data_IF_800334709553
#
_entry.id   IF_800334709553
#
_cell.length_a   1.000
_cell.length_b   1.000
_cell.length_c   1.000
_cell.angle_alpha   90.00
_cell.angle_beta   90.00
_cell.angle_gamma   90.00
#
_symmetry.space_group_name_H-M   'P 1'
#
loop_
_entity.id
_entity.type
_entity.pdbx_description
1 polymer ?
#
# COMPACT_ATOMS: atom_id res chain seq x y z
N UNK A 1 22.11 53.62 31.02
CA UNK A 1 22.16 52.28 30.36
C UNK A 1 21.02 51.09 30.32
N UNK A 2 20.73 51.07 29.23
CA UNK A 2 19.38 50.15 29.08
C UNK A 2 19.72 49.01 29.36
N UNK A 3 19.05 47.86 30.07
CA UNK A 3 18.86 46.62 30.47
C UNK A 3 19.03 45.81 29.25
N UNK A 4 19.83 44.95 29.08
CA UNK A 4 20.30 43.48 28.69
C UNK A 4 18.77 42.96 27.82
N UNK A 5 17.87 43.39 26.98
CA UNK A 5 17.40 42.61 26.57
C UNK A 5 17.69 40.56 26.51
N UNK A 6 17.44 39.59 27.16
CA UNK A 6 17.53 38.56 27.64
C UNK A 6 16.99 38.02 26.04
N UNK A 7 17.73 37.67 25.06
CA UNK A 7 17.39 37.39 23.92
C UNK A 7 16.99 35.83 23.96
N UNK A 8 15.46 35.77 24.42
CA UNK A 8 14.45 34.43 24.22
C UNK A 8 15.50 33.14 23.04
N UNK A 9 15.65 32.63 23.52
CA UNK A 9 16.46 31.34 22.49
C UNK A 9 15.66 31.22 21.84
N UNK A 10 15.71 30.42 20.56
CA UNK A 10 14.35 30.06 19.68
C UNK A 10 14.07 28.41 20.18
N UNK A 11 12.85 28.78 20.55
CA UNK A 11 12.66 27.05 21.07
C UNK A 11 12.28 26.16 19.85
N UNK A 12 12.94 25.44 19.12
CA UNK A 12 13.25 24.34 18.61
C UNK A 12 12.24 23.44 18.62
N UNK A 13 11.15 23.44 18.68
CA UNK A 13 10.29 22.94 18.78
C UNK A 13 10.58 21.55 17.67
N UNK A 14 10.48 20.65 18.50
CA UNK A 14 10.76 18.83 17.71
C UNK A 14 9.70 19.03 16.66
N UNK A 15 10.06 18.50 15.70
CA UNK A 15 9.24 18.59 14.44
C UNK A 15 8.17 17.15 14.65
N UNK A 16 7.06 17.22 14.15
CA UNK A 16 6.49 16.26 14.26
C UNK A 16 6.43 14.89 14.00
N UNK A 17 7.40 14.55 15.10
CA UNK A 17 8.04 12.71 15.06
C UNK A 17 6.70 11.78 15.37
N UNK A 18 5.41 12.06 15.65
CA UNK A 18 4.44 11.17 16.22
C UNK A 18 4.02 10.89 14.97
N UNK A 19 4.00 11.35 13.66
CA UNK A 19 3.25 10.61 12.23
C UNK A 19 4.27 9.72 12.26
N UNK A 20 5.47 10.36 11.33
CA UNK A 20 6.48 9.24 10.83
C UNK A 20 6.94 7.70 12.32
N UNK A 21 7.14 8.02 13.70
CA UNK A 21 6.97 6.97 14.08
C UNK A 21 5.85 6.02 13.90
N UNK A 22 4.52 6.65 14.41
CA UNK A 22 3.30 5.94 13.65
C UNK A 22 2.93 4.94 12.40
N UNK A 23 3.81 5.62 11.20
CA UNK A 23 4.32 5.07 10.31
C UNK A 23 5.17 3.57 10.24
N UNK A 24 6.55 4.24 11.58
CA UNK A 24 7.59 2.71 10.98
C UNK A 24 6.94 1.80 12.08
N UNK A 25 5.66 2.17 13.07
CA UNK A 25 5.24 1.21 14.02
C UNK A 25 4.34 0.25 12.94
N UNK A 26 3.78 0.90 11.96
CA UNK A 26 2.48 -0.09 11.25
C UNK A 26 3.51 -0.65 10.18
N UNK A 27 4.76 -0.51 9.99
CA UNK A 27 5.51 -0.90 8.75
C UNK A 27 6.31 -2.37 9.12
N UNK A 28 6.78 -2.11 10.68
CA UNK A 28 6.78 -3.12 11.65
C UNK A 28 6.09 -4.34 11.69
N UNK A 29 4.74 -4.16 11.95
CA UNK A 29 3.66 -4.74 11.76
C UNK A 29 3.40 -5.53 11.07
N UNK A 30 3.33 -4.70 9.48
CA UNK A 30 2.90 -5.58 8.74
C UNK A 30 4.72 -6.32 8.35
N UNK A 31 5.78 -6.13 8.61
CA UNK A 31 6.34 -7.07 8.20
C UNK A 31 6.42 -8.39 9.12
N UNK A 32 5.81 -8.22 10.75
CA UNK A 32 5.33 -9.14 10.95
C UNK A 32 4.49 -10.01 10.51
N UNK A 33 3.76 -9.48 10.07
CA UNK A 33 2.54 -10.46 9.88
C UNK A 33 3.09 -11.00 8.10
N UNK A 34 3.86 -10.30 7.21
CA UNK A 34 4.56 -11.26 6.28
C UNK A 34 5.21 -12.13 6.74
N UNK A 35 6.21 -12.54 7.95
CA UNK A 35 6.38 -13.63 8.33
C UNK A 35 5.79 -14.62 8.77
N UNK A 36 4.93 -14.11 9.31
CA UNK A 36 3.56 -15.22 9.73
C UNK A 36 2.75 -15.93 8.64
N UNK A 37 2.77 -14.83 7.76
CA UNK A 37 1.94 -15.69 6.23
C UNK A 37 2.73 -17.07 5.69
N UNK A 38 4.46 -16.50 6.04
CA UNK A 38 4.86 -17.22 5.13
C UNK A 38 5.73 -18.60 5.52
N UNK A 39 5.51 -17.71 7.13
CA UNK A 39 5.16 -19.73 8.35
C UNK A 39 4.13 -20.42 8.31
N UNK A 40 3.35 -19.57 8.04
CA UNK A 40 1.80 -20.71 7.86
C UNK A 40 1.79 -21.41 7.06
N UNK A 41 2.44 -20.89 5.32
CA UNK A 41 2.50 -21.74 4.29
C UNK A 41 3.09 -23.10 4.59
N UNK A 42 4.34 -22.79 5.54
CA UNK A 42 5.01 -23.37 5.85
C UNK A 42 4.36 -25.26 6.28
N UNK A 43 3.44 -24.86 7.15
CA UNK A 43 3.38 -25.47 8.37
C UNK A 43 2.25 -25.79 7.31
N UNK A 44 1.21 -25.42 7.25
CA UNK A 44 -0.21 -26.22 6.01
C UNK A 44 -0.26 -26.56 4.54
N UNK A 45 1.16 -25.63 4.17
CA UNK A 45 1.06 -26.33 2.24
C UNK A 45 2.12 -27.37 2.54
N UNK A 46 1.91 -28.05 1.92
CA UNK A 46 2.82 -29.44 1.95
C UNK A 46 3.64 -29.13 0.91
N UNK A 47 5.91 -29.69 0.65
CA UNK A 47 6.26 -28.64 -0.06
C UNK A 47 6.20 -29.16 -1.43
N UNK A 48 6.22 -28.37 -2.01
CA UNK A 48 5.68 -28.19 -4.10
C UNK A 48 4.99 -26.86 -4.36
N UNK A 49 4.86 -27.40 -5.92
CA UNK A 49 4.34 -25.75 -6.61
C UNK A 49 3.19 -25.51 -6.02
N UNK A 50 2.25 -25.78 -4.89
CA UNK A 50 1.39 -25.44 -4.64
C UNK A 50 1.84 -24.00 -3.27
N UNK A 51 2.64 -24.11 -2.82
CA UNK A 51 2.97 -23.55 -1.36
C UNK A 51 3.87 -22.70 -2.48
N UNK A 52 4.98 -22.72 -3.38
CA UNK A 52 5.93 -22.27 -3.93
C UNK A 52 4.94 -20.74 -4.64
N UNK A 53 3.61 -20.98 -4.52
CA UNK A 53 2.55 -20.11 -5.81
C UNK A 53 2.04 -19.60 -4.74
N UNK A 54 2.23 -19.32 -3.71
CA UNK A 54 1.08 -18.93 -2.33
C UNK A 54 1.92 -17.83 -1.77
N UNK A 55 3.31 -18.53 -1.73
CA UNK A 55 4.68 -17.84 -1.16
C UNK A 55 4.94 -16.71 -2.34
N UNK A 56 4.72 -17.20 -3.57
CA UNK A 56 5.06 -16.18 -4.75
C UNK A 56 4.38 -14.96 -5.25
N UNK A 57 2.55 -15.57 -4.85
CA UNK A 57 1.56 -14.23 -4.28
C UNK A 57 1.97 -13.66 -2.94
N UNK A 58 1.98 -14.41 -2.12
CA UNK A 58 1.99 -13.11 -0.94
C UNK A 58 3.07 -12.20 -0.91
N UNK A 59 4.13 -12.61 -1.37
CA UNK A 59 6.00 -11.71 -2.03
C UNK A 59 5.11 -10.47 -3.15
N UNK A 60 4.57 -10.86 -4.16
CA UNK A 60 4.13 -10.10 -4.42
C UNK A 60 2.89 -9.20 -4.48
N UNK A 61 1.88 -9.40 -3.47
CA UNK A 61 0.98 -8.35 -2.92
C UNK A 61 1.98 -7.75 -1.91
N UNK A 62 2.54 -8.67 -0.91
CA UNK A 62 3.42 -7.21 0.22
C UNK A 62 4.30 -6.46 -0.63
N UNK A 63 4.85 -6.61 -1.63
CA UNK A 63 5.70 -5.75 -2.15
C UNK A 63 4.86 -4.37 -3.21
N UNK A 64 4.01 -5.14 -3.59
CA UNK A 64 2.54 -4.01 -4.11
C UNK A 64 2.40 -3.07 -3.13
N UNK A 65 1.99 -3.46 -1.73
CA UNK A 65 1.62 -2.46 -1.02
C UNK A 65 2.75 -1.77 -0.35
N UNK A 66 3.76 -2.51 -0.06
CA UNK A 66 4.78 -1.62 0.01
C UNK A 66 5.44 -0.45 -0.47
N UNK A 67 5.63 -0.53 -2.09
CA UNK A 67 5.89 0.22 -3.18
C UNK A 67 4.49 1.29 -2.93
N UNK A 68 3.64 0.92 -3.08
CA UNK A 68 2.04 2.09 -2.30
C UNK A 68 2.50 2.96 -1.46
N UNK A 69 2.72 2.15 -0.41
CA UNK A 69 2.85 3.19 0.91
C UNK A 69 4.33 3.80 0.81
N UNK A 70 5.69 3.64 0.47
CA UNK A 70 7.05 4.36 0.00
C UNK A 70 6.20 5.24 -1.12
N UNK A 71 5.73 4.97 -1.97
CA UNK A 71 5.59 6.10 -2.88
C UNK A 71 4.49 7.29 -2.50
N UNK A 72 3.81 7.07 -1.36
CA UNK A 72 2.73 7.98 -0.66
C UNK A 72 3.65 8.77 0.07
N UNK A 73 4.74 8.11 0.68
CA UNK A 73 5.80 8.62 1.91
C UNK A 73 6.62 9.79 1.10
N UNK A 74 7.02 9.12 -0.22
CA UNK A 74 8.08 10.19 -1.12
C UNK A 74 7.20 11.30 -1.39
N UNK A 75 6.24 11.01 -2.19
CA UNK A 75 5.01 11.99 -2.68
C UNK A 75 4.81 13.44 -1.55
N UNK A 76 4.62 13.09 -0.04
CA UNK A 76 4.93 13.53 1.10
C UNK A 76 5.18 14.88 1.10
N UNK A 77 7.26 13.88 0.98
CA UNK A 77 8.52 14.69 0.74
C UNK A 77 8.86 15.52 0.48
N UNK A 78 8.10 15.54 -1.54
CA UNK A 78 8.22 16.39 -2.13
C UNK A 78 7.26 17.46 -2.35
N UNK A 79 6.58 17.36 -1.67
CA UNK A 79 5.63 18.47 -1.55
C UNK A 79 6.22 19.50 -0.41
N UNK A 80 6.84 18.84 0.39
CA UNK A 80 6.94 19.80 1.60
C UNK A 80 8.66 20.70 0.99
N UNK A 81 9.58 19.85 -0.21
CA UNK A 81 10.50 21.08 -0.40
C UNK A 81 10.05 21.85 -1.55
N UNK A 82 8.60 21.86 -2.34
CA UNK A 82 8.53 23.24 -2.90
C UNK A 82 7.69 24.15 -2.33
N UNK A 83 7.48 24.01 -1.15
CA UNK A 83 6.64 24.91 -0.03
C UNK A 83 7.83 25.69 0.57
N UNK A 84 9.13 25.02 0.64
CA UNK A 84 10.35 26.06 1.77
C UNK A 84 10.85 26.62 0.60
N UNK A 85 10.65 26.58 -1.14
CA UNK A 85 11.51 27.70 -2.15
C UNK A 85 10.87 28.69 -2.25
N UNK A 86 9.27 28.57 -1.63
CA UNK A 86 8.30 29.84 -2.03
C UNK A 86 8.47 31.17 -1.12
N UNK A 87 9.39 31.10 -0.02
CA UNK A 87 9.28 32.04 0.83
C UNK A 87 10.58 32.91 0.92
N UNK A 88 10.11 33.40 0.10
CA UNK A 88 11.53 34.68 -0.21
C UNK A 88 10.71 36.14 -0.40
N UNK A 89 11.32 36.29 1.08
CA UNK A 89 11.06 37.68 1.29
C UNK A 89 11.17 38.69 0.81
N UNK A 90 12.05 38.41 -0.04
CA UNK A 90 11.78 39.97 -0.95
C UNK A 90 11.85 39.32 -2.66
N UNK A 91 10.37 39.34 -2.38
CA UNK A 91 9.75 39.63 -3.64
C UNK A 91 9.80 40.68 -4.53
N UNK A 92 11.29 40.70 -4.98
CA UNK A 92 11.67 41.78 -6.33
C UNK A 92 10.81 41.09 -7.50
N UNK A 93 9.66 41.68 -7.94
CA UNK A 93 8.66 40.86 -8.93
C UNK A 93 9.26 41.65 -9.76
N UNK A 94 10.61 41.27 -10.18
CA UNK A 94 11.07 41.53 -11.96
C UNK A 94 10.17 40.98 -12.85
N UNK A 95 9.30 41.69 -13.76
CA UNK A 95 8.69 40.98 -14.86
C UNK A 95 9.37 40.90 -15.97
N UNK A 96 10.36 39.98 -16.01
CA UNK A 96 11.09 39.64 -17.20
C UNK A 96 10.29 39.15 -18.40
N UNK A 97 10.07 39.77 -19.33
CA UNK A 97 9.83 39.65 -20.59
C UNK A 97 10.95 39.35 -21.22
N UNK A 98 11.21 37.76 -20.77
CA UNK A 98 12.34 37.44 -21.80
C UNK A 98 11.66 35.85 -22.94
N UNK A 99 11.78 36.43 -23.90
CA UNK A 99 11.40 35.74 -24.99
C UNK A 99 12.44 34.62 -24.88
N UNK A 100 12.46 33.61 -25.21
CA UNK A 100 13.57 32.46 -25.96
C UNK A 100 12.78 31.34 -26.66
N UNK A 101 12.78 31.56 -27.90
CA UNK A 101 12.57 30.35 -29.17
C UNK A 101 14.02 29.09 -29.12
N UNK A 102 13.49 28.23 -28.45
CA UNK A 102 14.78 27.42 -28.52
C UNK A 102 13.86 26.05 -29.71
N UNK A 103 13.94 25.97 -30.59
CA UNK A 103 13.48 25.04 -31.49
C UNK A 103 13.88 23.45 -31.33
N UNK A 104 13.53 22.40 -31.72
CA UNK A 104 13.98 21.24 -31.10
C UNK A 104 14.38 20.63 -32.75
N UNK A 105 15.33 20.32 -32.95
CA UNK A 105 15.61 19.47 -34.23
C UNK A 105 15.75 17.89 -33.70
N UNK A 106 14.96 16.91 -35.08
CA UNK A 106 14.78 15.35 -34.95
C UNK A 106 15.50 14.74 -34.84
N UNK A 107 15.91 13.31 -34.33
CA UNK A 107 16.63 12.54 -34.95
C UNK A 107 17.60 11.75 -33.84
N UNK A 108 16.77 10.31 -33.90
CA UNK A 108 17.49 9.41 -33.16
C UNK A 108 16.71 8.25 -32.70
N UNK A 109 17.38 7.07 -33.51
CA UNK A 109 16.67 5.79 -33.49
C UNK A 109 17.16 4.84 -32.37
N UNK A 110 16.42 4.68 -31.46
CA UNK A 110 16.90 3.64 -30.30
C UNK A 110 15.93 2.74 -30.21
N UNK A 111 17.23 1.60 -30.90
CA UNK A 111 16.72 0.19 -31.17
C UNK A 111 17.08 -0.12 -29.77
N UNK A 112 15.79 -0.48 -28.50
CA UNK A 112 16.41 -1.53 -27.32
C UNK A 112 15.33 -1.69 -26.42
N UNK A 113 14.65 -2.83 -27.18
CA UNK A 113 14.33 -3.85 -26.69
C UNK A 113 13.08 -3.86 -25.01
N UNK A 114 12.18 -3.19 -25.71
CA UNK A 114 10.77 -3.36 -24.70
C UNK A 114 10.54 -5.01 -24.53
N UNK A 115 10.75 -5.23 -22.98
CA UNK A 115 10.30 -5.65 -21.75
C UNK A 115 8.71 -5.36 -21.81
N UNK A 116 8.04 -6.89 -21.81
CA UNK A 116 6.59 -6.15 -21.64
C UNK A 116 6.05 -6.22 -20.07
N UNK A 117 6.64 -5.05 -18.85
CA UNK A 117 5.65 -4.77 -17.93
C UNK A 117 4.40 -4.83 -17.91
N UNK A 118 3.96 -6.03 -17.53
CA UNK A 118 2.58 -6.04 -17.67
C UNK A 118 2.02 -4.79 -17.24
N UNK A 119 1.49 -3.81 -17.43
CA UNK A 119 0.44 -3.02 -16.46
C UNK A 119 -0.86 -3.40 -15.94
N UNK A 120 -0.38 -3.88 -14.36
CA UNK A 120 -0.96 -4.00 -13.40
C UNK A 120 -2.15 -3.69 -13.42
N UNK A 121 -3.87 -3.90 -13.88
CA UNK A 121 -5.16 -3.37 -13.70
C UNK A 121 -4.64 -2.73 -11.77
N UNK A 122 -5.42 -1.33 -11.91
CA UNK A 122 -5.56 -0.81 -10.29
C UNK A 122 -7.04 -1.36 -10.15
N UNK A 123 -7.46 -2.29 -9.62
CA UNK A 123 -8.81 -2.85 -9.03
C UNK A 123 -8.93 -1.89 -8.13
N UNK A 124 -9.76 -0.85 -8.52
CA UNK A 124 -10.38 0.17 -7.50
C UNK A 124 -11.01 -0.90 -6.40
N UNK A 125 -10.03 -0.52 -5.25
CA UNK A 125 -11.11 -1.71 -4.33
C UNK A 125 -12.28 0.11 -4.18
N UNK A 126 -13.33 -0.71 -4.48
CA UNK A 126 -14.63 -0.18 -3.94
C UNK A 126 -15.09 0.40 -2.74
N UNK A 127 -14.92 2.26 -3.04
CA UNK A 127 -15.98 2.97 -1.83
C UNK A 127 -17.26 2.33 -1.52
N UNK A 128 -17.53 1.86 -0.51
CA UNK A 128 -18.08 1.64 0.35
C UNK A 128 -18.47 3.14 0.90
N UNK A 129 -19.23 4.18 0.32
CA UNK A 129 -19.93 5.20 1.69
C UNK A 129 -21.09 4.87 2.12
N UNK A 130 -20.39 4.70 3.78
CA UNK A 130 -21.49 4.59 4.68
C UNK A 130 -21.80 5.86 5.68
N UNK A 131 -23.07 6.26 5.09
CA UNK A 131 -24.08 7.28 5.86
C UNK A 131 -23.57 6.69 6.81
N UNK A 132 -23.56 7.64 8.24
CA UNK A 132 -24.48 7.49 9.69
C UNK A 132 -23.45 8.94 10.46
N UNK A 133 -24.95 9.42 10.01
CA UNK A 133 -24.97 10.67 11.30
C UNK A 133 -24.85 10.30 12.59
N UNK A 134 -25.32 10.59 13.76
CA UNK A 134 -25.22 10.53 15.27
C UNK A 134 -25.10 11.78 15.58
N UNK A 135 -25.50 11.48 17.29
CA UNK A 135 -26.08 13.06 17.87
C UNK A 135 -24.99 13.60 18.57
N UNK A 136 -24.98 14.49 18.44
CA UNK A 136 -23.79 15.55 19.20
C UNK A 136 -24.17 15.83 20.49
N UNK A 137 -23.06 15.10 21.39
CA UNK A 137 -23.00 14.95 22.75
C UNK A 137 -22.58 16.43 23.03
N UNK A 138 -22.59 17.10 24.32
CA UNK A 138 -22.50 18.50 24.68
C UNK A 138 -20.61 18.07 25.28
N UNK A 139 -19.64 19.22 24.79
CA UNK A 139 -18.35 19.11 25.30
C UNK A 139 -18.03 19.60 26.51
N UNK A 140 -17.21 18.66 27.02
CA UNK A 140 -16.51 19.18 28.33
C UNK A 140 -15.28 18.37 28.60
N UNK A 141 -14.24 19.47 28.01
CA UNK A 141 -12.75 19.76 28.56
C UNK A 141 -11.91 19.23 27.33
N UNK A 142 -11.86 18.64 26.39
CA UNK A 142 -10.69 18.45 25.81
C UNK A 142 -9.90 19.33 24.90
N UNK A 143 -8.97 19.43 26.29
CA UNK A 143 -7.76 19.74 26.23
C UNK A 143 -7.11 19.97 24.76
N UNK A 144 -6.88 20.71 23.73
CA UNK A 144 -6.38 20.89 22.38
C UNK A 144 -5.14 19.98 22.38
N UNK A 145 -4.59 18.95 22.57
CA UNK A 145 -3.69 18.45 22.10
C UNK A 145 -2.86 18.79 20.31
N UNK A 146 -3.50 19.58 19.51
CA UNK A 146 -3.12 19.78 18.57
C UNK A 146 -2.08 21.07 18.57
N UNK A 147 -1.91 21.58 19.47
CA UNK A 147 -1.13 23.15 19.38
C UNK A 147 0.38 22.27 18.86
N UNK A 148 0.66 20.64 19.04
CA UNK A 148 2.15 20.55 18.69
C UNK A 148 2.08 20.48 16.90
N UNK A 149 1.13 20.55 16.47
CA UNK A 149 1.39 20.48 14.89
C UNK A 149 1.31 21.74 14.04
N UNK A 150 1.45 22.82 14.57
CA UNK A 150 1.46 24.46 14.10
C UNK A 150 2.58 24.94 12.96
N UNK A 151 3.51 23.88 12.50
CA UNK A 151 4.20 23.94 11.42
C UNK A 151 4.38 22.88 10.29
N UNK A 152 3.32 22.08 10.27
CA UNK A 152 3.10 21.06 9.48
C UNK A 152 2.22 21.21 8.46
N UNK A 153 2.78 21.52 7.05
CA UNK A 153 1.52 21.45 6.22
C UNK A 153 0.45 20.77 6.05
N UNK A 154 -0.81 20.88 6.01
CA UNK A 154 -1.88 19.97 6.17
C UNK A 154 -1.98 19.21 4.61
N UNK A 155 -0.78 19.27 3.89
CA UNK A 155 -0.99 18.21 2.77
C UNK A 155 0.44 16.74 3.44
N UNK A 156 0.98 17.49 4.08
CA UNK A 156 1.73 16.33 4.44
C UNK A 156 1.41 15.61 5.39
N UNK A 157 0.28 16.23 6.13
CA UNK A 157 -0.60 15.33 7.04
C UNK A 157 -1.43 14.49 6.44
N UNK A 158 -2.26 14.84 5.09
CA UNK A 158 -3.02 14.32 4.94
C UNK A 158 -2.52 12.73 4.13
N UNK A 159 -1.21 13.02 3.18
CA UNK A 159 -0.52 12.19 2.66
C UNK A 159 0.28 10.94 3.64
N UNK A 160 0.49 11.45 5.23
CA UNK A 160 1.20 10.44 5.70
C UNK A 160 0.08 9.66 6.59
N UNK A 161 -1.27 9.99 6.61
CA UNK A 161 -2.62 9.58 7.25
C UNK A 161 -2.88 8.95 5.98
N UNK A 162 -2.92 9.02 4.83
CA UNK A 162 -3.60 8.46 3.76
C UNK A 162 -2.72 6.54 3.71
N UNK A 163 -1.40 6.76 3.70
CA UNK A 163 -0.52 5.80 3.81
C UNK A 163 -0.54 5.19 5.29
N UNK A 164 -0.62 5.92 6.36
CA UNK A 164 -1.08 5.11 7.55
C UNK A 164 -2.60 4.20 7.14
N UNK A 165 -3.92 4.81 6.53
CA UNK A 165 -5.08 4.23 6.34
C UNK A 165 -4.76 2.74 5.80
N UNK A 166 -3.81 2.95 4.29
CA UNK A 166 -3.99 2.10 3.31
C UNK A 166 -2.71 1.15 4.03
N UNK A 167 -1.71 1.11 5.16
CA UNK A 167 -1.35 0.38 5.64
C UNK A 167 -1.70 -0.58 6.99
N UNK A 168 -3.03 -0.13 7.68
CA UNK A 168 -3.81 -0.67 8.18
C UNK A 168 -4.80 -1.25 7.60
N UNK A 169 -5.53 -1.11 6.34
CA UNK A 169 -6.45 -1.64 5.59
C UNK A 169 -5.49 -3.22 5.47
N UNK A 170 -4.11 -2.76 4.94
CA UNK A 170 -3.85 -4.33 4.36
C UNK A 170 -3.22 -5.16 6.01
N UNK A 171 -3.04 -4.86 6.79
CA UNK A 171 -2.60 -5.25 8.15
C UNK A 171 -4.46 -6.14 8.36
N UNK A 172 -5.46 -5.61 8.34
CA UNK A 172 -6.37 -6.25 8.77
C UNK A 172 -6.85 -7.44 7.73
N UNK A 173 -6.60 -6.67 6.49
CA UNK A 173 -6.74 -8.19 5.49
C UNK A 173 -5.72 -9.37 5.38
N UNK A 174 -4.90 -9.10 5.47
CA UNK A 174 -3.78 -9.81 6.54
C UNK A 174 -4.04 -10.86 7.27
N UNK A 175 -4.41 -10.00 8.44
CA UNK A 175 -4.62 -11.10 9.86
C UNK A 175 -5.72 -11.70 9.77
N UNK A 176 -7.24 -11.20 8.72
CA UNK A 176 -8.51 -11.87 8.60
C UNK A 176 -7.57 -13.07 7.28
N UNK A 177 -6.75 -13.17 7.07
CA UNK A 177 -6.21 -14.32 5.59
C UNK A 177 -5.73 -14.92 6.87
N UNK A 178 -4.62 -14.73 7.74
CA UNK A 178 -4.05 -15.75 8.56
C UNK A 178 -5.20 -16.37 9.81
N UNK A 179 -6.27 -15.59 10.10
CA UNK A 179 -7.26 -16.36 10.88
C UNK A 179 -8.50 -17.37 9.99
N UNK A 180 -8.55 -17.12 8.67
CA UNK A 180 -9.28 -17.90 7.85
C UNK A 180 -8.52 -19.12 6.97
N UNK A 181 -7.09 -18.62 7.48
CA UNK A 181 -6.47 -20.02 7.14
C UNK A 181 -5.77 -21.25 8.29
N UNK A 182 -5.72 -20.35 9.31
CA UNK A 182 -5.86 -21.19 10.73
C UNK A 182 -7.08 -21.88 11.18
N UNK A 183 -8.21 -21.52 10.53
CA UNK A 183 -9.36 -22.03 10.93
C UNK A 183 -10.06 -23.27 10.06
N UNK A 184 -9.48 -22.95 8.73
CA UNK A 184 -10.45 -24.05 7.29
C UNK A 184 -9.39 -24.85 7.11
N UNK A 185 -8.18 -24.56 7.82
CA UNK A 185 -6.87 -25.32 7.14
C UNK A 185 -6.86 -24.85 5.53
N UNK A 186 -5.33 -24.34 5.00
CA UNK A 186 -5.35 -24.27 3.57
C UNK A 186 -5.02 -25.40 2.74
N UNK A 187 -6.66 -25.84 2.63
CA UNK A 187 -6.62 -27.14 1.59
C UNK A 187 -6.83 -26.54 0.17
N UNK A 188 -6.27 -27.83 -0.79
CA UNK A 188 -6.16 -27.22 -2.43
C UNK A 188 -7.76 -26.93 -2.74
N UNK A 189 -8.04 -25.73 -3.59
CA UNK A 189 -9.47 -25.72 -4.22
C UNK A 189 -10.64 -25.55 -3.82
N UNK A 190 -10.58 -25.24 -2.22
CA UNK A 190 -11.86 -25.64 -1.45
C UNK A 190 -12.65 -24.28 -0.85
N UNK A 191 -11.46 -23.31 -1.25
CA UNK A 191 -11.47 -22.16 -0.20
C UNK A 191 -11.93 -20.51 -0.97
N UNK A 192 -12.52 -20.58 -2.57
CA UNK A 192 -12.49 -19.35 -3.13
C UNK A 192 -13.88 -18.99 -2.68
N UNK A 193 -13.91 -17.89 -1.97
CA UNK A 193 -14.98 -17.37 -1.00
C UNK A 193 -16.02 -16.92 -2.55
N UNK A 194 -17.40 -17.52 -2.65
CA UNK A 194 -18.65 -17.23 -3.34
C UNK A 194 -18.66 -16.11 -3.52
N UNK A 195 -18.00 -14.95 -3.14
CA UNK A 195 -18.46 -13.58 -3.74
C UNK A 195 -17.15 -13.69 -4.52
N UNK A 196 -15.44 -13.97 -4.31
CA UNK A 196 -14.85 -14.39 -5.16
C UNK A 196 -14.43 -14.89 -6.37
N UNK A 197 -15.54 -16.05 -6.31
CA UNK A 197 -15.62 -16.88 -7.58
C UNK A 197 -16.60 -15.77 -8.98
N UNK A 198 -16.80 -14.92 -8.21
CA UNK A 198 -17.80 -13.96 -8.62
C UNK A 198 -17.02 -13.63 -9.92
N UNK A 199 -15.99 -12.87 -9.24
CA UNK A 199 -14.83 -11.88 -9.87
C UNK A 199 -14.12 -12.58 -10.82
N UNK A 200 -13.70 -13.75 -11.01
CA UNK A 200 -13.21 -14.64 -12.24
C UNK A 200 -14.33 -14.11 -13.34
N UNK A 201 -13.08 -13.91 -14.47
CA UNK A 201 -13.74 -13.65 -15.91
C UNK A 201 -13.93 -15.41 -16.66
N UNK A 202 -15.16 -14.83 -17.13
CA UNK A 202 -15.79 -16.04 -17.80
C UNK A 202 -14.68 -17.14 -18.38
N UNK A 203 -13.84 -16.95 -18.73
CA UNK A 203 -12.64 -17.74 -19.94
C UNK A 203 -11.77 -18.28 -18.12
N UNK A 204 -11.58 -17.59 -16.99
CA UNK A 204 -11.12 -18.56 -16.00
C UNK A 204 -11.98 -19.68 -15.45
N UNK A 205 -13.01 -18.87 -15.04
CA UNK A 205 -14.26 -19.93 -14.91
C UNK A 205 -13.94 -21.27 -15.60
N UNK A 206 -14.09 -21.20 -16.86
CA UNK A 206 -14.06 -22.13 -17.77
C UNK A 206 -12.71 -22.92 -17.80
N UNK A 207 -11.36 -22.51 -17.82
CA UNK A 207 -10.65 -22.82 -17.21
C UNK A 207 -10.11 -23.42 -16.08
N UNK A 208 -10.58 -23.40 -15.04
CA UNK A 208 -11.11 -24.03 -13.57
C UNK A 208 -11.69 -25.24 -13.74
N UNK A 209 -13.16 -25.05 -15.00
CA UNK A 209 -13.27 -26.23 -15.06
C UNK A 209 -13.16 -27.24 -15.84
N UNK A 210 -12.32 -27.11 -16.56
CA UNK A 210 -11.53 -27.98 -17.82
C UNK A 210 -10.31 -28.70 -16.50
N UNK A 211 -9.83 -27.81 -15.90
CA UNK A 211 -8.85 -28.60 -14.79
C UNK A 211 -9.78 -30.03 -14.01
N UNK A 212 -10.57 -28.55 -13.42
CA UNK A 212 -11.79 -30.30 -12.55
C UNK A 212 -12.02 -31.11 -13.71
N UNK A 213 -12.23 -31.05 -14.69
CA UNK A 213 -13.46 -32.24 -15.17
C UNK A 213 -12.24 -33.34 -15.40
N UNK A 214 -10.50 -32.85 -16.16
CA UNK A 214 -9.26 -33.29 -16.27
C UNK A 214 -8.65 -34.39 -15.29
N UNK A 215 -9.14 -33.48 -13.62
CA UNK A 215 -8.61 -34.16 -12.37
C UNK A 215 -9.71 -35.40 -12.01
N UNK A 216 -11.03 -35.22 -12.32
CA UNK A 216 -12.11 -36.46 -12.34
C UNK A 216 -12.03 -37.43 -13.22
N UNK A 217 -11.12 -36.99 -14.18
CA UNK A 217 -11.09 -38.10 -15.59
C UNK A 217 -9.57 -38.60 -14.56
N UNK A 218 -8.49 -38.34 -14.59
CA UNK A 218 -7.41 -39.04 -13.79
C UNK A 218 -7.85 -39.59 -12.57
N UNK A 219 -8.67 -39.42 -11.78
CA UNK A 219 -9.01 -40.22 -10.77
C UNK A 219 -9.73 -41.57 -11.44
N UNK A 220 -10.47 -41.35 -12.16
CA UNK A 220 -11.39 -42.58 -13.03
C UNK A 220 -10.46 -43.76 -13.33
N UNK A 221 -9.06 -43.19 -13.80
CA UNK A 221 -8.39 -44.21 -14.72
C UNK A 221 -7.94 -45.06 -13.46
N UNK A 222 -8.55 -46.24 -13.41
CA UNK A 222 -8.06 -47.29 -12.13
C UNK A 222 -6.42 -47.56 -12.11
N UNK A 223 -5.53 -47.33 -11.04
CA UNK A 223 -4.26 -47.97 -11.36
C UNK A 223 -3.88 -49.55 -11.72
N UNK A 224 -4.50 -49.22 -13.17
CA UNK A 224 -4.10 -50.25 -14.06
C UNK A 224 -2.38 -50.64 -14.35
N UNK A 225 -1.47 -49.66 -13.74
CA UNK A 225 -0.13 -50.55 -13.88
C UNK A 225 0.27 -50.58 -12.40
N UNK A 226 0.97 -52.10 -12.17
CA UNK A 226 1.06 -52.63 -11.47
C UNK A 226 0.79 -54.25 -10.97
N UNK A 227 0.93 -54.97 -12.05
CA UNK A 227 0.83 -56.19 -12.16
C UNK A 227 1.59 -56.96 -13.14
N UNK A 228 3.01 -56.55 -13.46
CA UNK A 228 4.08 -57.04 -13.55
C UNK A 228 5.63 -57.53 -12.66
#
# INVERSE_FOLDING_TARGET
MPPLETMSAPSFTKPPLFLYEQLQLRLGESLKLYRDVLRLHRRQLPAGPTRELADRFARAEFRTHMAAASEASQQAAATEALHMDSNDPYGCTSSSAGVSYFSPLPGGPTSGRGLPTGRGNNVSSGRIALLQGGPETPDVGRRDQTSHLRGVSPQLRAVTFQACEQLRRFNEAWQDYLRFARDRELRHGRHMRPTQRGLLSESQRQQLQAIKDLVVELRKQPDQSFND
#
